data_IF_678454247017
#
_entry.id   IF_678454247017
#
_cell.length_a   1.000
_cell.length_b   1.000
_cell.length_c   1.000
_cell.angle_alpha   90.00
_cell.angle_beta   90.00
_cell.angle_gamma   90.00
#
_symmetry.space_group_name_H-M   'P 1'
#
loop_
_entity.id
_entity.type
_entity.pdbx_description
1 polymer ?
#
# COMPACT_ATOMS: atom_id res chain seq x y z
N UNK A 1 14.40 -13.33 -8.39
CA UNK A 1 14.32 -14.56 -8.49
C UNK A 1 13.72 -14.24 -6.46
N UNK A 2 12.55 -14.82 -6.63
CA UNK A 2 11.45 -14.25 -5.14
C UNK A 2 12.24 -14.71 -4.05
N UNK A 3 13.00 -13.98 -3.21
CA UNK A 3 13.15 -14.62 -1.66
C UNK A 3 11.82 -15.04 -1.11
N UNK A 4 11.33 -16.37 -1.04
CA UNK A 4 10.36 -16.57 -0.18
C UNK A 4 10.64 -15.85 1.47
N UNK A 5 11.23 -14.38 1.51
CA UNK A 5 11.36 -13.81 3.10
C UNK A 5 9.67 -14.06 3.55
N UNK A 6 9.45 -15.30 4.42
CA UNK A 6 8.23 -15.55 5.35
C UNK A 6 7.32 -13.89 5.22
N UNK A 7 6.68 -13.54 4.89
CA UNK A 7 5.87 -12.40 4.93
C UNK A 7 5.60 -12.05 6.79
N UNK A 8 6.34 -11.88 7.13
CA UNK A 8 6.36 -11.66 8.54
C UNK A 8 4.76 -10.80 8.84
N UNK A 9 3.95 -11.44 9.16
CA UNK A 9 2.64 -10.69 9.42
C UNK A 9 2.80 -9.91 11.13
N UNK A 10 3.09 -8.71 10.58
CA UNK A 10 3.55 -8.10 11.96
C UNK A 10 2.47 -7.29 13.38
N UNK A 11 1.18 -7.98 12.34
CA UNK A 11 -0.07 -7.51 13.43
C UNK A 11 -0.46 -6.08 13.12
N UNK A 12 0.13 -5.34 12.26
CA UNK A 12 0.06 -4.49 12.26
C UNK A 12 -1.16 -4.02 10.66
N UNK A 13 -1.54 -2.93 10.24
CA UNK A 13 -2.28 -2.45 9.51
C UNK A 13 -2.08 -1.45 8.54
N UNK A 14 -1.76 -1.36 7.13
CA UNK A 14 -1.72 -0.41 6.57
C UNK A 14 -2.84 0.43 5.36
N UNK A 15 -2.40 1.55 5.27
CA UNK A 15 -3.11 2.10 4.06
C UNK A 15 -1.89 2.62 2.80
N UNK A 16 -1.92 2.74 1.49
CA UNK A 16 -1.58 2.67 0.92
C UNK A 16 -2.50 4.24 -0.03
N UNK A 17 -1.14 5.26 -0.37
CA UNK A 17 -1.92 6.89 -0.34
C UNK A 17 -1.32 6.90 -1.57
N UNK A 18 -1.59 7.34 -2.95
CA UNK A 18 -1.30 7.92 -4.16
C UNK A 18 -1.41 8.66 -4.78
N UNK A 19 -0.86 9.35 -5.14
CA UNK A 19 -0.95 10.45 -5.12
C UNK A 19 -0.70 11.11 -7.05
N UNK A 20 -1.42 10.59 -7.97
CA UNK A 20 -0.87 10.20 -9.01
C UNK A 20 -1.13 11.45 -10.17
N UNK A 21 -1.92 12.88 -9.90
CA UNK A 21 -2.35 14.08 -10.66
C UNK A 21 -1.46 15.14 -9.77
N UNK A 22 -0.79 14.83 -8.50
CA UNK A 22 0.43 15.88 -7.94
C UNK A 22 -0.53 16.92 -7.17
N UNK A 23 -1.74 16.65 -6.77
CA UNK A 23 -2.58 17.87 -6.21
C UNK A 23 -3.53 17.40 -4.99
N UNK A 24 -3.31 15.89 -4.27
CA UNK A 24 -4.09 15.67 -3.24
C UNK A 24 -3.36 13.93 -3.37
N UNK A 25 -3.35 13.61 -1.79
CA UNK A 25 -3.36 12.08 -1.40
C UNK A 25 -4.52 11.49 -1.01
N UNK A 26 -4.86 10.48 -1.95
CA UNK A 26 -5.79 9.35 -1.92
C UNK A 26 -5.58 8.12 -1.20
N UNK A 27 -6.50 7.64 -1.11
CA UNK A 27 -5.99 5.70 -0.59
C UNK A 27 -6.39 5.28 -1.66
N UNK A 28 -4.73 4.54 -2.10
CA UNK A 28 -5.45 3.85 -3.54
C UNK A 28 -6.20 2.45 -3.25
N UNK A 29 -7.06 2.67 -4.57
CA UNK A 29 -8.59 2.12 -4.66
C UNK A 29 -8.25 -0.04 -4.21
N UNK A 30 -7.06 -0.34 -4.35
CA UNK A 30 -6.57 -1.55 -3.74
C UNK A 30 -6.63 -1.89 -2.49
N UNK A 31 -6.43 -0.65 -1.83
CA UNK A 31 -6.48 -0.35 -0.55
C UNK A 31 -7.82 0.46 0.05
N UNK A 32 -8.83 -0.12 -0.54
CA UNK A 32 -9.79 0.52 0.10
C UNK A 32 -10.46 0.27 1.47
N UNK A 33 -9.79 -0.68 2.07
CA UNK A 33 -9.47 -1.42 3.46
C UNK A 33 -8.52 -1.24 4.28
N UNK A 34 -8.11 -1.68 5.27
CA UNK A 34 -6.84 -2.31 5.71
C UNK A 34 -5.86 -3.15 5.27
N UNK A 35 -4.89 -2.83 4.60
CA UNK A 35 -3.97 -3.86 4.66
C UNK A 35 -2.86 -4.35 5.16
N UNK A 36 -2.67 -5.95 5.03
CA UNK A 36 -1.24 -6.26 5.66
C UNK A 36 0.22 -5.66 4.76
N UNK A 37 1.35 -5.78 5.65
CA UNK A 37 2.88 -5.17 5.13
C UNK A 37 3.11 -5.62 3.85
N UNK A 38 2.68 -6.90 3.55
CA UNK A 38 2.94 -7.36 2.18
C UNK A 38 1.97 -6.97 0.76
N UNK A 39 0.93 -6.93 1.45
CA UNK A 39 -0.64 -6.61 0.43
C UNK A 39 0.31 -4.65 0.10
N UNK A 40 0.87 -4.21 1.31
CA UNK A 40 0.75 -2.85 0.65
C UNK A 40 2.40 -2.79 -0.23
N UNK A 41 3.07 -3.70 0.42
CA UNK A 41 4.09 -3.47 -0.96
C UNK A 41 3.95 -3.63 -2.59
N UNK A 42 3.06 -4.91 -2.19
CA UNK A 42 2.77 -5.24 -3.87
C UNK A 42 1.47 -4.29 -4.27
N UNK A 43 1.02 -3.47 -3.81
CA UNK A 43 0.13 -2.48 -3.96
C UNK A 43 1.53 -1.40 -4.75
N UNK A 44 2.13 -1.30 -3.72
CA UNK A 44 3.36 -0.25 -4.86
C UNK A 44 3.77 -0.16 -5.97
N UNK A 45 4.10 -1.64 -5.96
CA UNK A 45 4.81 -2.38 -6.66
C UNK A 45 4.02 -2.14 -8.44
N UNK A 46 2.58 -2.69 -8.35
CA UNK A 46 1.32 -2.63 -9.06
C UNK A 46 1.17 -0.84 -9.73
N UNK A 47 1.43 -0.13 -8.75
CA UNK A 47 1.21 0.93 -9.28
C UNK A 47 2.28 1.78 -9.77
N UNK A 48 3.71 1.84 -9.57
CA UNK A 48 4.77 1.62 -10.18
C UNK A 48 4.87 1.19 -12.03
N UNK A 49 4.79 -0.62 -11.54
CA UNK A 49 4.66 -0.85 -12.62
C UNK A 49 3.15 -0.32 -14.20
N UNK A 50 2.02 -0.43 -13.60
CA UNK A 50 1.30 -0.57 -14.16
C UNK A 50 0.52 1.23 -14.51
N UNK A 51 0.25 1.92 -13.32
CA UNK A 51 -0.48 2.91 -13.22
C UNK A 51 0.89 4.32 -13.44
N UNK A 52 2.14 3.92 -13.79
CA UNK A 52 3.52 5.11 -13.98
C UNK A 52 3.37 6.21 -12.70
N UNK A 53 3.18 5.46 -12.03
CA UNK A 53 3.46 6.56 -10.51
C UNK A 53 4.41 6.50 -10.01
N UNK A 54 5.28 7.48 -9.84
CA UNK A 54 6.72 7.49 -9.39
C UNK A 54 6.59 6.50 -7.94
N UNK A 55 7.83 6.36 -7.49
CA UNK A 55 7.84 6.53 -5.61
C UNK A 55 7.25 7.18 -4.82
N UNK A 56 8.03 8.56 -5.14
CA UNK A 56 7.67 9.45 -4.27
C UNK A 56 6.18 10.37 -4.36
N UNK A 57 5.67 9.35 -5.42
CA UNK A 57 3.92 9.89 -5.42
C UNK A 57 2.81 8.38 -4.87
N UNK A 58 3.97 7.66 -3.91
CA UNK A 58 3.30 6.69 -2.77
C UNK A 58 3.78 6.44 -1.43
N UNK A 59 2.75 6.71 -0.39
CA UNK A 59 2.84 6.97 0.81
C UNK A 59 2.21 5.32 1.45
N UNK A 60 3.11 4.46 2.41
CA UNK A 60 2.54 3.55 3.08
C UNK A 60 2.28 4.20 4.32
N UNK A 61 1.51 4.05 5.17
CA UNK A 61 0.84 4.68 6.58
C UNK A 61 0.16 3.01 7.69
N UNK A 62 1.25 3.09 8.42
CA UNK A 62 0.72 2.07 9.19
C UNK A 62 -0.81 2.74 10.11
N UNK A 63 -1.96 2.28 9.78
CA UNK A 63 -3.04 2.84 10.77
C UNK A 63 -3.47 1.59 11.89
N UNK A 64 -4.24 2.15 12.92
CA UNK A 64 -4.55 1.32 13.49
C UNK A 64 -5.99 0.32 12.83
N UNK A 65 -6.46 -0.79 13.72
CA UNK A 65 -6.91 -2.16 12.53
C UNK A 65 -8.88 -1.16 12.63
N UNK A 66 -9.34 -0.35 11.90
CA UNK A 66 -10.12 0.88 11.69
C UNK A 66 -11.20 -0.16 11.49
N UNK A 67 -11.17 -1.51 10.66
CA UNK A 67 -11.86 -2.38 10.20
C UNK A 67 -12.63 -2.97 11.19
N UNK A 68 -13.44 -2.77 11.79
CA UNK A 68 -14.58 -3.83 12.70
C UNK A 68 -15.56 -4.33 11.73
N UNK A 69 -15.69 -5.62 11.65
CA UNK A 69 -16.18 -6.65 11.31
C UNK A 69 -17.64 -6.01 11.66
#
# INVERSE_FOLDING_TARGET
MFRNELQVMDGKRYVVLECQFRREWKVAIESRGTVTSGEAIEICQYWIKYKGVKPEQLKVVEVPDILKE
#
